data_IF_520320003118
#
_entry.id   IF_520320003118
#
_cell.length_a   1.000
_cell.length_b   1.000
_cell.length_c   1.000
_cell.angle_alpha   90.00
_cell.angle_beta   90.00
_cell.angle_gamma   90.00
#
_symmetry.space_group_name_H-M   'P 1'
#
loop_
_entity.id
_entity.type
_entity.pdbx_description
1 polymer ?
#
# COMPACT_ATOMS: atom_id res chain seq x y z
N UNK A 1 5.58 3.28 -35.87
CA UNK A 1 6.53 4.17 -34.91
C UNK A 1 6.92 5.43 -36.45
N UNK A 2 5.79 6.48 -36.11
CA UNK A 2 6.24 7.64 -36.09
C UNK A 2 5.83 8.48 -34.90
N UNK A 3 7.17 9.23 -34.11
CA UNK A 3 8.07 10.19 -33.94
C UNK A 3 7.52 11.39 -34.28
N UNK A 4 6.96 12.23 -33.23
CA UNK A 4 7.12 13.42 -32.52
C UNK A 4 6.53 14.57 -33.32
N UNK A 5 5.85 15.50 -32.57
CA UNK A 5 7.36 16.86 -32.36
C UNK A 5 7.66 17.14 -31.13
N UNK A 6 8.50 17.63 -30.27
CA UNK A 6 8.40 18.26 -29.24
C UNK A 6 8.18 19.30 -29.12
N UNK A 7 6.91 20.40 -28.22
CA UNK A 7 6.89 21.68 -28.23
C UNK A 7 8.31 22.28 -27.41
N UNK A 8 8.70 23.41 -27.99
CA UNK A 8 9.96 23.95 -27.58
C UNK A 8 10.73 24.25 -26.19
N UNK A 9 11.59 23.86 -25.63
CA UNK A 9 12.50 24.16 -25.26
C UNK A 9 13.38 25.39 -25.03
N UNK A 10 12.71 26.18 -24.14
CA UNK A 10 12.77 27.90 -24.30
C UNK A 10 14.57 27.50 -24.06
N UNK A 11 15.55 28.31 -24.67
CA UNK A 11 16.74 28.18 -24.13
C UNK A 11 17.59 28.60 -22.95
N UNK A 12 18.33 27.89 -22.84
CA UNK A 12 19.10 28.51 -21.58
C UNK A 12 19.92 29.97 -21.75
N UNK A 13 19.02 30.64 -20.78
CA UNK A 13 20.54 31.77 -20.41
C UNK A 13 20.40 31.74 -19.19
N UNK A 14 21.65 31.79 -18.06
CA UNK A 14 22.30 31.81 -16.91
C UNK A 14 21.75 33.01 -16.46
N UNK A 15 21.27 32.34 -14.89
CA UNK A 15 21.59 33.54 -14.38
C UNK A 15 21.49 32.71 -12.54
N UNK A 16 22.70 32.26 -11.86
CA UNK A 16 22.62 32.47 -10.36
C UNK A 16 21.55 31.45 -9.64
N UNK A 17 22.04 30.90 -8.67
CA UNK A 17 22.44 30.32 -6.93
C UNK A 17 21.07 29.36 -6.80
N UNK A 18 21.26 28.11 -6.04
CA UNK A 18 21.50 27.48 -5.46
C UNK A 18 20.03 26.54 -5.12
N UNK A 19 20.11 25.63 -5.88
CA UNK A 19 19.59 23.93 -5.77
C UNK A 19 20.36 23.49 -6.52
N UNK A 20 20.63 21.74 -5.75
CA UNK A 20 20.22 20.83 -6.13
C UNK A 20 20.33 19.94 -4.66
N UNK A 21 19.34 20.11 -3.86
CA UNK A 21 19.70 19.14 -3.09
C UNK A 21 18.02 18.12 -3.35
N UNK A 22 18.19 17.08 -3.33
CA UNK A 22 16.57 16.22 -3.80
C UNK A 22 16.34 16.13 -2.55
N UNK A 23 14.65 16.42 -2.78
CA UNK A 23 13.48 16.19 -1.81
C UNK A 23 14.09 15.24 -0.48
N UNK A 24 14.64 13.97 -1.07
CA UNK A 24 15.39 13.13 0.11
C UNK A 24 16.30 13.81 1.34
N UNK A 25 17.03 14.30 0.48
CA UNK A 25 18.40 15.48 0.74
C UNK A 25 17.54 16.57 1.98
N UNK A 26 16.08 17.08 1.41
CA UNK A 26 15.70 17.75 2.70
C UNK A 26 14.86 17.51 3.78
N UNK A 27 14.15 15.96 3.25
CA UNK A 27 13.69 15.27 4.78
C UNK A 27 14.77 14.60 5.39
N UNK A 28 16.15 14.57 5.10
CA UNK A 28 17.01 14.20 6.21
C UNK A 28 17.22 15.13 7.10
N UNK A 29 16.95 16.64 7.10
CA UNK A 29 16.98 17.65 8.03
C UNK A 29 15.83 17.41 9.38
N UNK A 30 15.06 16.52 8.63
CA UNK A 30 13.64 16.14 9.31
C UNK A 30 14.16 14.19 9.91
N UNK A 31 14.61 13.87 11.45
CA UNK A 31 15.19 12.80 11.54
C UNK A 31 13.91 12.10 11.88
N UNK A 32 12.86 12.77 11.99
CA UNK A 32 11.58 12.29 12.62
C UNK A 32 11.01 11.46 11.69
N UNK A 33 10.40 11.84 10.50
CA UNK A 33 9.52 11.09 8.79
C UNK A 33 10.72 9.71 9.03
N UNK A 34 11.81 9.86 9.23
CA UNK A 34 12.70 8.72 8.70
C UNK A 34 12.64 7.75 9.85
N UNK A 35 12.42 8.09 11.38
CA UNK A 35 12.17 7.58 12.09
C UNK A 35 10.82 6.96 12.45
N UNK A 36 9.61 7.92 11.86
CA UNK A 36 8.27 7.25 12.00
C UNK A 36 8.26 6.69 10.70
N UNK A 37 8.81 6.99 9.93
CA UNK A 37 9.19 5.20 8.70
C UNK A 37 9.29 4.15 9.32
N UNK A 38 10.46 3.96 10.00
CA UNK A 38 11.17 3.31 10.51
C UNK A 38 9.93 2.19 11.72
N UNK A 39 9.46 2.89 12.50
CA UNK A 39 8.06 2.11 13.36
C UNK A 39 7.51 1.13 12.68
N UNK A 40 7.12 0.95 11.13
CA UNK A 40 6.11 0.37 10.78
C UNK A 40 7.06 -1.24 9.93
N UNK A 41 6.42 -2.47 10.77
CA UNK A 41 7.28 -3.70 10.59
C UNK A 41 6.65 -4.11 8.73
N UNK A 42 5.61 -3.78 8.37
CA UNK A 42 5.83 -4.06 7.07
C UNK A 42 5.57 -3.19 5.84
N UNK A 43 6.84 -3.44 4.99
CA UNK A 43 7.50 -2.66 3.56
C UNK A 43 6.74 -2.39 2.84
N UNK A 44 5.47 -2.81 2.58
CA UNK A 44 3.78 -2.35 2.14
C UNK A 44 3.61 -0.92 2.80
N UNK A 45 3.37 -1.32 4.01
CA UNK A 45 2.80 0.22 4.54
C UNK A 45 3.56 1.32 4.96
N UNK A 46 4.89 0.79 4.93
CA UNK A 46 5.85 1.91 4.47
C UNK A 46 6.18 2.78 3.28
N UNK A 47 5.97 1.94 2.32
CA UNK A 47 5.62 2.81 0.89
C UNK A 47 4.49 3.02 0.27
N UNK A 48 3.98 2.78 1.30
CA UNK A 48 2.36 3.14 0.88
C UNK A 48 1.88 4.43 1.62
N UNK A 49 2.50 4.71 3.01
CA UNK A 49 2.74 6.37 3.73
C UNK A 49 3.77 6.99 3.53
N UNK A 50 4.63 6.69 3.08
CA UNK A 50 5.90 7.29 2.46
C UNK A 50 5.36 8.30 1.05
N UNK A 51 4.82 7.47 -0.11
CA UNK A 51 4.20 8.06 -1.45
C UNK A 51 3.00 8.68 -0.98
N UNK A 52 2.26 8.65 0.39
CA UNK A 52 1.50 9.36 0.65
C UNK A 52 1.65 10.35 1.12
N UNK A 53 3.10 10.58 1.93
CA UNK A 53 3.29 11.72 2.29
C UNK A 53 4.40 12.52 1.30
N UNK A 54 5.00 12.32 0.47
CA UNK A 54 5.38 12.55 -0.83
C UNK A 54 4.64 13.48 -1.74
N UNK A 55 3.57 12.80 -1.88
CA UNK A 55 2.36 13.43 -2.75
C UNK A 55 1.92 14.48 -1.93
N UNK A 56 1.56 14.60 -0.35
CA UNK A 56 1.34 15.52 -0.12
C UNK A 56 1.82 16.79 0.05
N UNK A 57 3.76 17.02 0.60
CA UNK A 57 4.14 17.61 0.50
C UNK A 57 4.54 18.11 -1.26
N UNK A 58 4.52 17.44 -1.71
CA UNK A 58 4.64 17.88 -3.31
C UNK A 58 3.50 18.71 -4.35
N UNK A 59 2.48 18.34 -3.36
CA UNK A 59 1.01 19.00 -3.43
C UNK A 59 0.96 20.73 -3.22
N UNK A 60 1.61 20.30 -1.93
CA UNK A 60 2.02 21.83 -1.55
C UNK A 60 3.25 22.55 -1.61
N UNK A 61 3.75 22.42 -2.31
CA UNK A 61 5.58 22.78 -2.96
C UNK A 61 6.30 22.68 -1.25
N UNK A 62 5.99 21.60 -0.22
CA UNK A 62 6.94 22.05 0.87
C UNK A 62 8.26 22.37 1.19
N UNK A 63 8.76 23.51 1.28
CA UNK A 63 10.20 23.22 0.76
C UNK A 63 11.10 23.21 2.58
N UNK A 64 10.25 23.58 3.67
CA UNK A 64 10.47 23.14 5.06
C UNK A 64 9.91 22.71 6.08
N UNK A 65 10.44 22.32 7.26
CA UNK A 65 9.68 21.56 8.02
C UNK A 65 8.93 22.82 9.40
N UNK A 66 9.07 23.73 9.02
CA UNK A 66 7.91 25.09 9.92
C UNK A 66 6.83 25.47 8.68
N UNK A 67 7.12 25.20 7.28
CA UNK A 67 5.67 25.03 6.23
C UNK A 67 4.92 24.10 6.55
N UNK A 68 5.69 22.58 7.28
CA UNK A 68 5.00 21.47 6.92
C UNK A 68 4.16 22.08 8.71
N UNK A 69 4.83 22.59 9.72
CA UNK A 69 4.46 22.94 11.59
C UNK A 69 3.20 23.62 10.77
N UNK A 70 3.52 24.89 9.54
CA UNK A 70 1.92 25.53 9.29
C UNK A 70 0.74 25.49 8.86
N UNK A 71 0.84 24.00 8.24
CA UNK A 71 -0.23 22.97 7.60
C UNK A 71 -1.66 23.22 8.64
N UNK A 72 -2.48 23.97 8.32
CA UNK A 72 -3.53 23.93 8.86
C UNK A 72 -4.93 22.96 8.47
N UNK A 73 -6.20 22.72 8.62
CA UNK A 73 -7.16 21.74 8.20
C UNK A 73 -7.43 22.38 6.86
N UNK A 74 -7.42 23.59 6.40
CA UNK A 74 -7.87 23.75 5.14
C UNK A 74 -7.25 23.22 3.35
N UNK A 75 -5.37 23.57 4.25
CA UNK A 75 -4.79 23.02 3.20
C UNK A 75 -5.00 21.38 3.01
N UNK A 76 -5.47 20.22 4.07
CA UNK A 76 -5.35 19.13 4.03
C UNK A 76 -6.87 19.21 3.04
N UNK A 77 -7.65 19.89 3.34
CA UNK A 77 -9.31 20.04 2.73
C UNK A 77 -9.18 20.47 0.93
N UNK A 78 -8.25 21.55 0.39
CA UNK A 78 -7.51 21.46 -0.21
C UNK A 78 -6.86 20.43 -1.14
N UNK A 79 -6.04 19.37 -0.57
CA UNK A 79 -5.59 18.46 -1.07
C UNK A 79 -6.60 17.42 -1.33
N UNK A 80 -7.47 17.08 -0.50
CA UNK A 80 -8.20 16.42 -0.38
C UNK A 80 -9.53 16.27 -1.81
N UNK A 81 -9.70 17.52 -2.15
CA UNK A 81 -10.47 18.43 -2.74
C UNK A 81 -9.57 17.74 -4.27
N UNK A 82 -8.31 18.22 -4.60
CA UNK A 82 -7.30 17.84 -5.65
C UNK A 82 -7.23 15.95 -5.98
N UNK A 83 -7.35 15.25 -5.07
CA UNK A 83 -6.98 13.94 -5.15
C UNK A 83 -8.37 13.34 -5.77
N UNK A 84 -10.00 13.98 -5.04
CA UNK A 84 -11.03 13.72 -5.71
C UNK A 84 -10.90 13.62 -7.26
N UNK A 85 -10.64 15.56 -7.39
CA UNK A 85 -10.16 15.83 -9.01
C UNK A 85 -9.46 15.09 -9.71
N UNK A 86 -8.69 14.55 -9.62
CA UNK A 86 -7.34 13.83 -10.42
C UNK A 86 -7.75 12.60 -10.30
N UNK A 87 -9.03 12.00 -9.46
CA UNK A 87 -10.07 10.27 -10.09
C UNK A 87 -9.29 9.58 -8.63
N UNK A 88 -8.60 10.15 -7.80
CA UNK A 88 -8.54 9.03 -6.60
C UNK A 88 -9.79 8.50 -6.23
N UNK A 89 -9.56 7.30 -6.02
CA UNK A 89 -11.02 6.07 -5.25
C UNK A 89 -10.97 6.96 -3.19
N UNK A 90 -12.53 6.73 -3.23
CA UNK A 90 -12.54 7.47 -1.67
C UNK A 90 -11.70 6.48 -1.17
N UNK A 91 -11.42 5.15 -1.23
CA UNK A 91 -10.36 4.39 -0.40
C UNK A 91 -8.41 5.08 -0.24
N UNK A 92 -9.06 5.65 -1.60
CA UNK A 92 -7.05 6.23 -1.74
C UNK A 92 -6.69 7.11 -0.99
N UNK A 93 -7.75 7.89 -1.15
CA UNK A 93 -8.22 9.33 -0.60
C UNK A 93 -8.16 9.27 0.63
N UNK A 94 -8.51 8.75 1.66
CA UNK A 94 -8.83 8.04 3.06
C UNK A 94 -6.94 7.47 3.83
N UNK A 95 -6.55 6.57 2.74
CA UNK A 95 -5.26 5.87 2.96
C UNK A 95 -4.44 7.16 3.13
N UNK A 96 -4.22 8.07 2.20
CA UNK A 96 -3.72 9.17 1.98
C UNK A 96 -3.71 10.08 3.09
N UNK A 97 -5.14 10.42 3.39
CA UNK A 97 -5.28 11.14 4.89
C UNK A 97 -5.06 10.90 6.28
N UNK A 98 -4.97 9.35 6.39
CA UNK A 98 -4.44 8.43 6.92
C UNK A 98 -3.15 8.47 7.58
N UNK A 99 -1.69 8.62 6.33
CA UNK A 99 -0.92 8.35 6.37
C UNK A 99 -0.31 9.67 6.76
N UNK A 100 -0.87 10.76 6.55
CA UNK A 100 -0.43 12.25 6.79
C UNK A 100 -1.24 12.49 8.72
N UNK A 101 -2.18 11.68 8.70
CA UNK A 101 -2.77 11.78 9.98
C UNK A 101 -1.64 11.08 11.47
N UNK A 102 -1.17 10.36 10.40
CA UNK A 102 -0.21 9.26 11.52
C UNK A 102 1.04 10.22 11.30
N UNK A 103 1.76 10.63 10.30
CA UNK A 103 3.11 11.52 10.50
C UNK A 103 2.82 12.75 11.73
N UNK A 104 1.89 13.69 11.26
CA UNK A 104 1.63 14.38 12.45
C UNK A 104 1.11 14.15 13.71
N UNK A 105 0.70 12.88 14.04
CA UNK A 105 0.58 12.21 15.27
C UNK A 105 2.00 12.05 15.99
N UNK A 106 2.98 11.16 15.63
CA UNK A 106 4.45 11.33 15.81
C UNK A 106 4.46 12.58 15.45
N UNK A 107 4.71 13.48 14.78
CA UNK A 107 5.19 15.11 15.73
C UNK A 107 4.56 15.43 16.39
N UNK A 108 3.73 15.70 16.49
CA UNK A 108 2.67 16.03 18.43
C UNK A 108 3.20 14.98 19.30
N UNK A 109 3.40 13.89 19.48
CA UNK A 109 3.89 12.86 20.27
C UNK A 109 5.69 13.54 20.43
N UNK A 110 6.19 14.12 19.89
CA UNK A 110 7.63 14.67 19.84
C UNK A 110 7.79 16.40 19.93
N UNK A 111 6.39 16.47 20.48
CA UNK A 111 6.32 18.26 20.44
C UNK A 111 6.89 19.06 19.38
N UNK A 112 7.09 18.61 18.24
CA UNK A 112 7.43 19.44 17.14
C UNK A 112 6.28 19.99 16.62
N UNK A 113 5.47 19.43 16.70
CA UNK A 113 4.10 20.42 16.44
C UNK A 113 2.76 20.28 17.25
N UNK A 114 1.97 21.26 17.11
CA UNK A 114 1.23 21.96 17.96
C UNK A 114 -0.08 20.77 18.07
N UNK A 115 -0.36 20.54 17.01
CA UNK A 115 -1.81 19.64 16.72
C UNK A 115 -1.98 18.74 15.76
N UNK A 116 -2.67 18.15 15.38
CA UNK A 116 -2.74 17.25 14.35
C UNK A 116 -3.64 17.36 13.30
N UNK A 117 -3.07 18.45 12.15
CA UNK A 117 -4.51 19.37 11.51
C UNK A 117 -5.56 18.04 10.75
N UNK A 118 -5.36 17.12 10.90
CA UNK A 118 -6.35 16.03 10.00
C UNK A 118 -7.32 15.69 11.20
N UNK A 119 -7.49 16.15 12.15
CA UNK A 119 -8.46 15.51 13.16
C UNK A 119 -9.74 16.26 12.95
N UNK A 120 -9.95 17.76 11.93
CA UNK A 120 -10.94 18.23 11.63
C UNK A 120 -11.56 18.19 10.26
N UNK A 121 -10.60 17.04 9.46
CA UNK A 121 -11.06 17.09 8.37
C UNK A 121 -11.78 15.82 7.78
N UNK A 122 -13.35 15.94 7.93
CA UNK A 122 -14.21 14.89 7.06
C UNK A 122 -13.28 14.28 6.21
N UNK A 123 -13.54 12.73 6.39
CA UNK A 123 -12.87 11.71 5.21
C UNK A 123 -13.82 11.18 4.32
N UNK A 124 -13.85 11.43 2.74
CA UNK A 124 -14.65 10.46 1.98
C UNK A 124 -15.04 9.43 2.36
N UNK A 125 -16.69 9.44 2.26
CA UNK A 125 -17.06 8.19 3.13
C UNK A 125 -16.85 7.32 1.48
N UNK A 126 -16.11 6.28 1.99
CA UNK A 126 -15.66 4.90 1.45
C UNK A 126 -17.32 4.60 1.60
N UNK A 127 -18.13 4.33 0.84
CA UNK A 127 -19.50 3.43 0.55
C UNK A 127 -18.71 1.94 0.88
N UNK A 128 -18.77 1.16 1.66
CA UNK A 128 -18.12 -0.27 1.69
C UNK A 128 -19.69 -0.97 0.18
N UNK A 129 -19.52 -0.19 -0.73
CA UNK A 129 -19.58 -1.15 -1.94
C UNK A 129 -18.21 -2.20 -1.35
N UNK A 130 -18.76 -3.11 -0.60
CA UNK A 130 -18.27 -4.63 -0.45
C UNK A 130 -18.24 -4.84 -1.97
N UNK A 131 -16.86 -5.10 -2.96
CA UNK A 131 -16.85 -5.81 -3.57
C UNK A 131 -17.90 -7.15 -3.08
N UNK A 132 -19.12 -6.94 -4.22
CA UNK A 132 -20.06 -7.96 -3.97
C UNK A 132 -18.84 -9.25 -4.49
N UNK A 133 -17.88 -9.81 -3.82
CA UNK A 133 -17.20 -10.95 -4.46
C UNK A 133 -17.95 -11.82 -4.99
N UNK A 134 -17.83 -11.67 -6.41
CA UNK A 134 -19.01 -12.40 -7.24
C UNK A 134 -18.71 -13.71 -6.76
N UNK A 135 -20.20 -14.37 -5.88
CA UNK A 135 -19.97 -15.68 -5.16
C UNK A 135 -19.91 -16.63 -6.58
N UNK A 136 -18.97 -17.64 -6.75
CA UNK A 136 -18.58 -18.04 -7.32
C UNK A 136 -19.74 -19.37 -7.23
N UNK A 137 -20.24 -19.86 -8.25
CA UNK A 137 -21.33 -21.28 -8.52
C UNK A 137 -20.35 -22.33 -8.45
N UNK A 138 -21.07 -23.52 -7.70
CA UNK A 138 -20.22 -25.04 -8.00
C UNK A 138 -19.51 -25.27 -9.64
N UNK A 139 -20.30 -24.95 -10.14
CA UNK A 139 -19.93 -24.81 -11.72
C UNK A 139 -18.83 -24.01 -11.87
N UNK A 140 -18.76 -22.80 -11.83
CA UNK A 140 -17.46 -21.85 -11.80
C UNK A 140 -16.29 -22.58 -11.24
N UNK A 141 -16.95 -22.75 -9.73
CA UNK A 141 -15.46 -23.03 -8.72
C UNK A 141 -15.04 -24.71 -9.63
N UNK A 142 -15.68 -25.53 -9.95
CA UNK A 142 -15.06 -26.68 -10.80
C UNK A 142 -14.19 -26.26 -12.28
N UNK A 143 -15.40 -25.47 -13.06
CA UNK A 143 -13.90 -24.72 -14.41
C UNK A 143 -13.12 -24.32 -13.86
N UNK A 144 -12.88 -22.84 -12.90
CA UNK A 144 -12.03 -22.68 -12.63
C UNK A 144 -10.52 -23.50 -11.57
N UNK A 145 -10.89 -24.63 -11.30
CA UNK A 145 -10.02 -25.22 -10.41
C UNK A 145 -9.50 -26.36 -11.32
N UNK A 146 -9.93 -26.52 -12.97
CA UNK A 146 -9.97 -27.52 -14.04
C UNK A 146 -9.29 -27.16 -15.05
N UNK A 147 -9.09 -25.43 -14.80
CA UNK A 147 -8.99 -24.96 -16.05
C UNK A 147 -7.15 -24.77 -16.58
N UNK A 148 -6.27 -25.19 -15.63
CA UNK A 148 -5.06 -25.70 -15.86
C UNK A 148 -4.63 -26.96 -16.11
N UNK A 149 -4.23 -26.84 -17.55
CA UNK A 149 -3.45 -28.13 -17.90
C UNK A 149 -2.80 -29.14 -17.38
N UNK A 150 -3.06 -30.05 -17.25
CA UNK A 150 -3.19 -31.29 -16.19
C UNK A 150 -1.38 -32.07 -16.88
N UNK A 151 -1.00 -31.66 -18.19
CA UNK A 151 -0.12 -32.46 -18.76
C UNK A 151 1.25 -31.09 -18.90
N UNK A 152 1.20 -30.53 -18.14
CA UNK A 152 2.35 -29.42 -18.37
C UNK A 152 2.72 -29.28 -16.63
N UNK A 153 3.66 -28.93 -16.58
CA UNK A 153 4.67 -28.91 -14.91
C UNK A 153 3.72 -27.75 -14.62
N UNK A 154 3.43 -26.53 -15.04
CA UNK A 154 3.26 -25.12 -14.81
C UNK A 154 1.37 -25.32 -14.70
N UNK A 155 0.80 -26.34 -15.23
CA UNK A 155 -0.65 -26.49 -15.15
C UNK A 155 -0.49 -27.41 -13.59
N UNK A 156 0.17 -28.48 -13.51
CA UNK A 156 0.04 -29.17 -12.15
C UNK A 156 0.50 -27.83 -11.01
N UNK A 157 1.37 -27.11 -11.01
CA UNK A 157 1.56 -26.39 -10.30
C UNK A 157 0.53 -25.56 -10.26
N UNK A 158 -0.12 -24.75 -11.40
CA UNK A 158 -1.31 -23.88 -11.22
C UNK A 158 -2.54 -24.09 -10.66
N UNK A 159 -2.69 -25.16 -10.82
CA UNK A 159 -3.90 -26.53 -10.60
C UNK A 159 -3.66 -26.76 -8.57
N UNK A 160 -2.26 -26.87 -8.74
CA UNK A 160 -2.42 -27.08 -6.92
C UNK A 160 -2.63 -25.70 -6.12
N UNK A 161 -2.26 -24.76 -6.65
CA UNK A 161 -2.24 -23.70 -5.84
C UNK A 161 -3.57 -23.04 -5.77
N UNK A 162 -4.54 -23.45 -6.95
CA UNK A 162 -6.28 -22.70 -6.79
C UNK A 162 -6.58 -23.92 -6.22
N UNK A 163 -6.46 -25.23 -5.54
CA UNK A 163 -7.07 -25.69 -4.91
C UNK A 163 -6.46 -25.94 -3.36
N UNK A 164 -5.35 -25.55 -3.67
CA UNK A 164 -4.96 -24.98 -1.27
C UNK A 164 -5.67 -23.45 -1.64
N UNK A 165 -6.07 -22.61 -2.15
CA UNK A 165 -6.46 -21.62 -2.07
C UNK A 165 -8.10 -21.61 -1.69
N UNK A 166 -8.94 -22.75 -2.62
CA UNK A 166 -10.25 -22.80 -2.50
C UNK A 166 -10.51 -24.15 -0.79
N UNK A 167 -9.90 -25.09 -0.82
CA UNK A 167 -9.66 -25.94 0.32
C UNK A 167 -9.48 -25.35 1.79
N UNK A 168 -8.44 -23.74 1.55
CA UNK A 168 -8.37 -23.83 2.87
C UNK A 168 -8.36 -22.47 3.19
N UNK A 169 -8.79 -21.45 2.05
CA UNK A 169 -9.27 -20.09 2.00
C UNK A 169 -7.54 -19.14 2.52
N UNK A 170 -6.54 -19.99 2.58
CA UNK A 170 -5.08 -18.87 2.15
C UNK A 170 -5.14 -17.61 1.44
N UNK A 171 -4.79 -16.54 1.97
CA UNK A 171 -4.67 -15.68 0.90
C UNK A 171 -3.43 -15.87 0.12
N UNK A 172 -3.00 -15.25 -1.19
CA UNK A 172 -2.22 -15.81 -1.86
C UNK A 172 -0.66 -15.47 -1.87
N UNK A 173 -0.59 -14.29 -0.65
CA UNK A 173 0.97 -14.72 0.22
C UNK A 173 1.69 -15.28 0.89
N UNK A 174 0.13 -16.08 1.19
CA UNK A 174 0.31 -17.44 2.33
C UNK A 174 1.08 -18.41 1.77
N UNK A 175 0.07 -18.72 0.31
CA UNK A 175 0.35 -19.76 -0.18
C UNK A 175 1.98 -19.65 -0.97
N UNK A 176 2.02 -18.48 -1.62
CA UNK A 176 3.44 -18.25 -2.66
C UNK A 176 4.31 -18.40 -1.17
N UNK A 177 4.61 -18.09 0.21
CA UNK A 177 5.65 -18.58 0.73
C UNK A 177 5.46 -20.68 1.40
N UNK A 178 4.85 -20.95 1.05
CA UNK A 178 4.43 -22.67 1.33
C UNK A 178 5.96 -23.15 0.98
N UNK A 179 6.71 -24.08 1.43
CA UNK A 179 7.53 -25.39 1.07
C UNK A 179 7.04 -26.67 0.89
N UNK A 180 7.91 -27.04 0.51
CA UNK A 180 7.27 -28.83 0.57
C UNK A 180 7.26 -29.44 1.44
N UNK A 181 8.29 -28.60 2.63
CA UNK A 181 8.15 -29.54 3.90
C UNK A 181 7.01 -29.39 4.92
N UNK A 182 6.25 -28.15 4.12
CA UNK A 182 4.97 -27.35 5.19
C UNK A 182 3.45 -28.28 4.68
N UNK A 183 3.99 -29.44 3.83
CA UNK A 183 3.59 -30.85 3.68
C UNK A 183 3.75 -32.07 4.35
N UNK A 184 3.06 -32.43 5.06
CA UNK A 184 3.57 -33.95 5.68
C UNK A 184 2.55 -34.59 6.11
N UNK A 185 2.45 -35.79 6.40
CA UNK A 185 1.40 -36.95 6.90
C UNK A 185 2.14 -36.36 8.38
N UNK A 186 0.80 -36.57 9.25
CA UNK A 186 0.97 -36.68 10.85
C UNK A 186 -0.18 -37.44 11.34
N UNK A 187 -0.07 -38.43 12.26
CA UNK A 187 -1.12 -39.55 12.37
C UNK A 187 -2.17 -40.05 10.98
N UNK A 188 -2.05 -40.10 10.41
CA UNK A 188 -2.64 -40.70 9.06
C UNK A 188 -3.19 -39.84 8.36
N UNK A 189 -2.84 -38.24 8.43
CA UNK A 189 -3.77 -37.37 7.88
C UNK A 189 -2.63 -36.15 6.91
N UNK A 190 -2.87 -35.97 5.90
CA UNK A 190 -2.70 -35.14 5.32
C UNK A 190 -2.54 -33.47 5.84
N UNK A 191 -1.35 -33.03 6.36
CA UNK A 191 -1.37 -31.78 7.32
C UNK A 191 -0.54 -31.03 6.19
N UNK A 192 -1.23 -29.56 6.16
CA UNK A 192 -0.67 -28.33 5.53
C UNK A 192 -0.48 -27.28 6.23
N UNK A 193 0.44 -27.43 6.78
CA UNK A 193 1.10 -25.84 7.76
C UNK A 193 1.25 -24.91 7.04
N UNK A 194 1.31 -23.65 7.56
CA UNK A 194 1.05 -22.60 6.65
C UNK A 194 1.05 -21.13 8.10
N UNK A 195 2.09 -19.98 7.47
CA UNK A 195 2.21 -19.07 8.42
C UNK A 195 1.37 -18.08 8.02
N UNK A 196 0.52 -17.18 8.54
CA UNK A 196 -0.70 -16.19 8.66
C UNK A 196 0.51 -15.36 9.46
N UNK A 197 1.31 -14.61 8.31
CA UNK A 197 1.48 -12.45 8.52
C UNK A 197 0.65 -11.97 8.81
N UNK A 198 0.72 -11.64 10.48
CA UNK A 198 -0.22 -10.47 11.21
C UNK A 198 -1.15 -11.38 12.33
N UNK A 199 -1.28 -12.66 12.75
CA UNK A 199 -1.55 -13.03 13.72
C UNK A 199 -0.35 -14.08 14.64
N UNK A 200 -0.19 -13.80 15.38
CA UNK A 200 1.06 -14.77 16.20
C UNK A 200 0.46 -16.11 16.18
N UNK A 201 -0.41 -16.69 15.24
CA UNK A 201 -0.48 -18.13 15.52
C UNK A 201 -0.22 -18.72 14.34
N UNK A 202 0.21 -19.82 14.40
CA UNK A 202 0.43 -21.15 13.36
C UNK A 202 -0.94 -21.29 13.21
N UNK A 203 -1.11 -21.79 12.36
CA UNK A 203 -2.86 -22.25 12.07
C UNK A 203 -2.90 -22.84 11.35
N UNK A 204 -2.58 -24.61 11.68
CA UNK A 204 -2.44 -26.15 11.46
C UNK A 204 -4.10 -26.10 10.71
N UNK A 205 -4.02 -26.62 9.42
CA UNK A 205 -5.23 -27.15 9.11
C UNK A 205 -5.14 -28.60 8.55
N UNK A 206 -5.79 -29.74 8.79
CA UNK A 206 -5.72 -30.76 8.15
C UNK A 206 -6.38 -30.49 6.74
N UNK A 207 -5.94 -31.41 5.64
CA UNK A 207 -6.47 -31.43 4.29
C UNK A 207 -7.29 -32.89 4.25
N UNK A 208 -8.27 -33.03 4.03
CA UNK A 208 -8.75 -34.19 4.43
C UNK A 208 -8.84 -34.78 2.39
#
# INVERSE_FOLDING_TARGET
>A
MPSDPMLPVPASETSSDGSLLTLSQRLSALPEEAVWLANFVSPRTQRTYQAAVQGFIAFHDLRSADELRSIGPSHLIAWREHLIQTGARPRTVQNRLAAVSSLFRHLCERQVAARNPVTGVQRPRVNASRVEAAVLTPEQVRRLLHAPPADTLQGVRDRAILHVLFYTGCRVSEVTTLKVRDFFEDAGYWVLDFIVLGSAHEMEKIVR
#
